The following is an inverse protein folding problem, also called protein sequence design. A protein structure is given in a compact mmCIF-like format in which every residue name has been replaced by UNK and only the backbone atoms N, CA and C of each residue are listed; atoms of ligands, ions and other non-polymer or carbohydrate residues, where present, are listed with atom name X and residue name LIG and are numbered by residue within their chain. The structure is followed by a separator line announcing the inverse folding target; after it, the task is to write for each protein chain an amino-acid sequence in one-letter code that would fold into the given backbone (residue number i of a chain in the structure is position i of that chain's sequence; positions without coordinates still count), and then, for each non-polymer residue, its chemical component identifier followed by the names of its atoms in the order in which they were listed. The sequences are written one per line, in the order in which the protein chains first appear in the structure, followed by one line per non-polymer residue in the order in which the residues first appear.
data_IF_683509650782
#
_entry.id   IF_683509650782
#
_cell.length_a   1.000
_cell.length_b   1.000
_cell.length_c   1.000
_cell.angle_alpha   90.00
_cell.angle_beta   90.00
_cell.angle_gamma   90.00
#
_symmetry.space_group_name_H-M   'P 1'
#
loop_
_entity.id
_entity.type
_entity.pdbx_description
1 polymer ?
#
# COMPACT_ATOMS: atom_id res chain seq x y z
N UNK A 1 -16.82 35.86 51.63
CA UNK A 1 -17.14 35.52 51.42
C UNK A 1 -16.12 34.71 50.52
N UNK A 2 -16.18 34.11 49.87
CA UNK A 2 -15.45 33.28 49.20
C UNK A 2 -15.70 32.91 48.55
N UNK A 3 -16.10 33.04 47.56
CA UNK A 3 -15.91 32.38 46.75
C UNK A 3 -15.63 31.41 45.71
N UNK A 4 -15.18 30.73 45.73
CA UNK A 4 -14.34 30.01 45.16
C UNK A 4 -14.71 29.93 43.83
N UNK A 5 -14.49 29.93 43.36
CA UNK A 5 -14.24 29.53 42.56
C UNK A 5 -13.89 28.59 41.94
N UNK A 6 -14.42 27.62 41.74
CA UNK A 6 -14.55 26.27 41.34
C UNK A 6 -13.68 26.40 40.51
N UNK A 7 -12.70 26.26 40.40
CA UNK A 7 -12.00 25.43 39.92
C UNK A 7 -12.92 25.60 38.78
N UNK A 8 -12.11 25.85 37.64
CA UNK A 8 -12.41 25.57 36.60
C UNK A 8 -11.61 24.66 36.30
N UNK A 9 -12.55 23.91 35.87
CA UNK A 9 -12.07 22.44 35.69
C UNK A 9 -11.93 22.85 34.49
N UNK A 10 -10.56 22.95 34.45
CA UNK A 10 -9.95 23.09 32.58
C UNK A 10 -10.30 21.68 32.26
N UNK A 11 -11.24 21.40 31.87
CA UNK A 11 -11.25 20.19 30.42
C UNK A 11 -10.27 20.38 29.66
N UNK A 12 -9.20 19.82 30.34
CA UNK A 12 -8.55 19.84 28.81
C UNK A 12 -8.91 18.77 28.20
N UNK A 13 -9.75 18.98 27.07
CA UNK A 13 -10.32 17.93 26.62
C UNK A 13 -9.16 17.48 25.74
N UNK A 14 -8.30 17.17 25.83
CA UNK A 14 -6.90 16.39 25.47
C UNK A 14 -7.97 15.49 23.87
N UNK A 15 -8.34 15.53 23.09
CA UNK A 15 -8.94 15.37 22.13
C UNK A 15 -7.77 14.53 21.57
N UNK A 16 -7.91 13.48 21.87
CA UNK A 16 -7.24 12.55 21.30
C UNK A 16 -7.57 12.34 20.17
N UNK A 17 -7.04 12.98 18.86
CA UNK A 17 -7.33 12.88 18.20
C UNK A 17 -6.40 11.29 17.41
N UNK A 18 -7.16 10.51 17.44
CA UNK A 18 -6.93 9.29 16.48
C UNK A 18 -6.26 10.05 15.55
N UNK A 19 -5.31 10.44 15.02
CA UNK A 19 -5.12 10.52 13.57
C UNK A 19 -5.68 9.12 12.90
N UNK A 20 -6.67 9.86 12.20
CA UNK A 20 -7.26 8.50 11.16
C UNK A 20 -6.04 7.83 10.51
N UNK A 21 -5.53 6.47 10.61
CA UNK A 21 -4.72 6.38 10.92
C UNK A 21 -4.77 6.70 9.06
N UNK A 22 -2.84 6.23 9.07
CA UNK A 22 -2.57 7.34 7.65
C UNK A 22 -2.84 5.33 7.21
N UNK A 23 -4.22 5.96 6.64
CA UNK A 23 -4.51 4.63 5.58
C UNK A 23 -3.54 4.31 4.72
N UNK A 24 -2.32 5.70 4.14
CA UNK A 24 -1.30 5.71 3.60
C UNK A 24 -0.07 5.22 4.26
N UNK A 25 0.00 5.50 5.40
CA UNK A 25 1.50 4.27 6.01
C UNK A 25 0.94 3.01 6.03
N UNK A 26 -0.19 2.41 6.06
CA UNK A 26 -0.39 1.27 6.49
C UNK A 26 -0.32 0.80 4.97
N UNK A 27 0.20 1.03 3.95
CA UNK A 27 0.06 0.44 2.11
C UNK A 27 1.88 0.73 2.26
N UNK A 28 2.36 1.45 2.98
CA UNK A 28 3.92 1.62 2.47
C UNK A 28 5.12 0.26 3.44
N UNK A 29 5.83 -0.03 2.33
CA UNK A 29 6.71 -0.79 2.94
C UNK A 29 6.78 -1.59 1.67
N UNK A 30 7.52 -3.39 2.18
CA UNK A 30 8.09 -4.21 1.06
C UNK A 30 7.24 -5.03 0.90
N UNK A 31 6.79 -5.31 -0.42
CA UNK A 31 5.64 -7.11 -0.76
C UNK A 31 6.27 -7.75 -1.73
N UNK A 32 6.18 -9.17 -1.77
CA UNK A 32 6.47 -10.17 -2.08
C UNK A 32 5.26 -10.68 -3.25
N UNK A 33 5.35 -11.08 -4.16
CA UNK A 33 4.34 -11.72 -4.92
C UNK A 33 3.76 -12.75 -4.40
N UNK A 34 2.41 -13.44 -4.45
CA UNK A 34 2.06 -14.60 -3.99
C UNK A 34 3.32 -15.53 -4.56
N UNK A 35 3.21 -15.70 -5.76
CA UNK A 35 3.51 -16.83 -6.99
C UNK A 35 4.82 -16.63 -7.48
N UNK A 36 5.46 -15.83 -7.82
CA UNK A 36 6.76 -15.02 -8.56
C UNK A 36 7.58 -14.30 -7.69
N UNK A 37 9.02 -14.40 -8.39
CA UNK A 37 10.16 -13.90 -7.49
C UNK A 37 9.90 -12.10 -7.87
N UNK A 38 9.18 -11.43 -7.33
CA UNK A 38 9.08 -10.33 -7.38
C UNK A 38 8.67 -9.69 -6.22
N UNK A 39 9.35 -8.52 -5.78
CA UNK A 39 9.44 -8.02 -4.71
C UNK A 39 9.49 -6.10 -5.00
N UNK A 40 8.06 -5.15 -4.52
CA UNK A 40 7.98 -4.20 -5.00
C UNK A 40 8.13 -3.31 -3.34
N UNK A 41 8.21 -2.11 -3.40
CA UNK A 41 7.92 -0.97 -2.40
C UNK A 41 6.83 -0.20 -2.66
N UNK A 42 5.93 0.00 -1.84
CA UNK A 42 5.17 0.75 -1.87
C UNK A 42 5.41 2.00 -1.07
N UNK A 43 5.16 3.07 -2.30
CA UNK A 43 5.39 4.36 -1.74
C UNK A 43 4.08 5.14 -2.02
N UNK A 44 3.12 5.02 -1.06
CA UNK A 44 1.46 5.51 -0.92
C UNK A 44 2.11 7.51 -0.74
N UNK A 45 3.08 7.98 -0.65
CA UNK A 45 3.19 9.05 -0.38
C UNK A 45 3.22 10.02 -1.79
N UNK A 46 4.09 9.41 -2.38
CA UNK A 46 4.52 9.37 -3.62
C UNK A 46 3.65 9.00 -4.76
N UNK A 47 2.60 8.12 -4.21
CA UNK A 47 1.30 7.32 -5.38
C UNK A 47 1.58 6.71 -6.13
N UNK A 48 2.96 5.94 -5.86
CA UNK A 48 3.23 4.76 -6.67
C UNK A 48 4.01 3.74 -5.95
N UNK A 49 4.36 2.31 -6.85
CA UNK A 49 4.74 1.41 -5.77
C UNK A 49 5.96 1.10 -7.22
N UNK A 50 7.16 0.38 -7.03
CA UNK A 50 7.98 0.14 -7.39
C UNK A 50 8.64 -1.52 -7.53
N UNK A 51 9.19 -1.71 -8.66
CA UNK A 51 9.82 -2.49 -8.35
C UNK A 51 11.32 -3.02 -7.82
N UNK A 52 11.80 -3.52 -6.79
CA UNK A 52 13.20 -3.47 -6.01
C UNK A 52 13.76 -4.84 -6.34
N UNK A 53 12.50 -5.75 -7.09
CA UNK A 53 13.84 -7.31 -7.43
C UNK A 53 12.74 -8.04 -8.10
N UNK A 54 13.12 -8.39 -9.48
CA UNK A 54 11.99 -9.12 -9.91
C UNK A 54 13.43 -10.51 -10.82
N UNK A 55 12.78 -11.72 -10.63
CA UNK A 55 14.19 -12.62 -10.79
C UNK A 55 14.07 -12.93 -12.45
N UNK A 56 12.31 -12.94 -12.45
CA UNK A 56 12.24 -13.66 -14.37
C UNK A 56 12.69 -12.21 -14.87
N UNK A 57 12.54 -10.89 -14.78
CA UNK A 57 12.75 -9.80 -15.13
C UNK A 57 13.76 -8.69 -14.93
N UNK A 58 14.95 -9.26 -14.00
CA UNK A 58 15.94 -8.24 -13.71
C UNK A 58 15.45 -6.98 -14.09
N UNK A 59 15.58 -6.26 -15.54
CA UNK A 59 15.62 -5.30 -16.30
C UNK A 59 13.91 -4.44 -15.85
N UNK A 60 13.69 -5.04 -15.26
CA UNK A 60 12.27 -4.36 -14.58
C UNK A 60 12.48 -3.91 -13.32
N UNK A 61 13.71 -3.68 -12.83
CA UNK A 61 13.95 -2.97 -11.50
C UNK A 61 14.22 -1.55 -11.54
N UNK A 62 12.97 -1.06 -10.65
CA UNK A 62 12.51 0.83 -10.97
C UNK A 62 11.61 1.08 -11.45
N UNK A 63 10.79 -0.18 -12.35
CA UNK A 63 9.91 0.12 -13.09
C UNK A 63 8.74 0.70 -12.07
N UNK A 64 8.02 1.02 -12.53
CA UNK A 64 6.77 1.87 -11.74
C UNK A 64 5.52 0.80 -12.01
N UNK A 65 5.54 -0.13 -11.51
CA UNK A 65 4.34 -1.28 -11.50
C UNK A 65 2.87 -0.67 -10.89
N UNK A 66 3.23 0.65 -9.94
CA UNK A 66 1.82 0.71 -9.50
C UNK A 66 2.09 2.32 -9.80
N UNK A 67 0.72 3.07 -10.51
CA UNK A 67 0.85 4.60 -10.60
C UNK A 67 -0.01 5.19 -10.13
N UNK A 68 -0.86 6.65 -10.32
CA UNK A 68 -1.76 7.27 -9.76
C UNK A 68 -2.53 6.70 -8.50
N UNK A 69 -1.88 6.05 -7.09
CA UNK A 69 -2.40 5.37 -6.03
C UNK A 69 -2.92 6.39 -5.57
N UNK A 70 -4.20 6.15 -5.32
CA UNK A 70 -5.16 7.73 -4.47
C UNK A 70 -6.01 6.57 -3.52
N UNK A 71 -6.24 7.26 -2.42
CA UNK A 71 -6.97 6.29 -1.45
C UNK A 71 -9.03 7.01 -1.89
N UNK A 72 -9.42 5.94 -2.10
CA UNK A 72 -10.66 5.31 -2.15
C UNK A 72 -11.36 5.55 -1.37
N UNK A 73 -12.95 5.70 -1.56
CA UNK A 73 -13.93 5.78 -0.60
C UNK A 73 -14.21 5.15 0.61
N UNK A 74 -13.45 3.73 0.29
CA UNK A 74 -14.07 2.81 1.10
C UNK A 74 -12.58 2.39 2.04
N UNK A 75 -12.70 2.31 3.02
CA UNK A 75 -11.74 2.08 4.01
C UNK A 75 -11.18 1.13 3.98
N UNK A 76 -9.40 1.43 3.63
CA UNK A 76 -8.63 -0.23 3.30
C UNK A 76 -8.82 0.03 1.96
N UNK A 77 -8.88 0.75 1.06
CA UNK A 77 -9.24 0.36 -0.32
C UNK A 77 -8.07 1.56 -1.06
N UNK A 78 -7.87 1.52 -2.28
CA UNK A 78 -7.12 2.42 -3.03
C UNK A 78 -7.41 2.21 -4.22
N UNK A 79 -7.46 3.50 -5.42
CA UNK A 79 -7.46 3.01 -6.54
C UNK A 79 -6.03 3.33 -6.93
N UNK A 80 -5.76 2.76 -8.46
CA UNK A 80 -4.60 3.01 -9.03
C UNK A 80 -4.18 2.37 -10.36
N UNK A 81 -3.12 2.66 -10.82
CA UNK A 81 -3.00 2.14 -12.42
C UNK A 81 -2.37 1.35 -12.10
N UNK A 82 -1.92 -0.19 -12.23
CA UNK A 82 -0.94 -0.91 -12.25
C UNK A 82 -0.94 -1.92 -13.57
N UNK A 83 0.23 -2.05 -13.76
CA UNK A 83 0.95 -2.31 -14.95
C UNK A 83 0.66 -3.78 -15.08
N UNK A 84 0.09 -4.69 -16.43
CA UNK A 84 -0.79 -5.81 -16.55
C UNK A 84 0.35 -5.81 -17.58
N UNK A 85 1.56 -6.90 -16.48
CA UNK A 85 2.29 -7.16 -17.83
C UNK A 85 2.20 -8.24 -19.39
N UNK A 86 0.91 -9.01 -18.99
CA UNK A 86 0.77 -9.61 -19.97
C UNK A 86 -0.17 -9.13 -21.16
N UNK A 87 -0.29 -7.74 -21.00
CA UNK A 87 -1.36 -6.48 -21.90
C UNK A 87 0.06 -5.63 -22.28
N UNK A 88 1.11 -5.41 -21.63
CA UNK A 88 2.04 -4.25 -21.83
C UNK A 88 1.58 -3.21 -21.39
N UNK A 89 0.61 -2.39 -20.66
CA UNK A 89 -0.22 -1.37 -20.43
C UNK A 89 -0.68 -1.63 -18.61
N UNK A 90 -0.78 0.13 -18.76
CA UNK A 90 -1.68 -0.18 -17.50
C UNK A 90 -2.80 -0.15 -17.39
N UNK A 91 -3.76 -0.83 -16.28
CA UNK A 91 -4.76 -1.07 -15.98
C UNK A 91 -5.65 -0.25 -15.31
N UNK A 92 -6.81 -0.01 -15.20
CA UNK A 92 -7.09 0.27 -13.40
C UNK A 92 -7.52 -1.11 -12.76
N UNK A 93 -7.06 -0.31 -10.82
CA UNK A 93 -7.20 -1.37 -10.21
C UNK A 93 -7.75 -0.92 -8.96
N UNK A 94 -8.11 -1.59 -7.94
CA UNK A 94 -8.35 -1.36 -6.92
C UNK A 94 -7.01 -2.15 -6.14
N UNK A 95 -6.64 -1.47 -4.96
CA UNK A 95 -5.92 -1.94 -4.03
C UNK A 95 -6.45 -2.16 -2.78
N UNK A 96 -6.55 -3.64 -1.93
CA UNK A 96 -7.06 -3.75 -1.02
C UNK A 96 -6.12 -4.16 0.30
N UNK A 97 -5.87 -3.36 1.68
CA UNK A 97 -5.27 -3.92 2.18
C UNK A 97 -6.10 -5.28 2.86
N UNK A 98 -5.90 -6.21 3.20
CA UNK A 98 -6.64 -7.22 3.32
C UNK A 98 -6.60 -7.74 5.02
N UNK A 99 -5.02 -7.50 5.25
CA UNK A 99 -4.83 -7.50 6.79
C UNK A 99 -3.54 -7.20 6.54
N UNK A 100 -2.88 -6.61 8.04
CA UNK A 100 -1.29 -6.18 8.05
C UNK A 100 -0.16 -6.40 6.89
N UNK A 101 -0.52 -7.40 6.61
CA UNK A 101 0.61 -8.65 6.11
C UNK A 101 0.31 -8.98 4.69
N UNK A 102 -0.99 -8.77 4.30
CA UNK A 102 -1.58 -9.13 3.12
C UNK A 102 -1.95 -7.83 2.28
N UNK A 103 -1.98 -7.60 1.36
CA UNK A 103 -2.31 -6.93 0.03
C UNK A 103 -2.50 -7.56 -0.91
N UNK A 104 -3.62 -7.05 -1.71
CA UNK A 104 -4.41 -7.68 -3.03
C UNK A 104 -4.84 -6.18 -4.19
N UNK A 105 -4.16 -6.59 -5.14
CA UNK A 105 -4.50 -5.70 -6.64
C UNK A 105 -5.64 -6.88 -7.42
N UNK A 106 -6.74 -6.58 -7.51
CA UNK A 106 -7.49 -6.12 -8.32
C UNK A 106 -7.60 -5.40 -9.68
N UNK A 107 -7.54 -6.41 -10.64
CA UNK A 107 -8.13 -5.96 -11.92
C UNK A 107 -8.67 -5.95 -12.60
N UNK A 108 -8.98 -5.47 -13.44
CA UNK A 108 -10.23 -5.94 -14.60
C UNK A 108 -9.89 -6.02 -16.02
N UNK A 109 -9.75 -7.15 -16.68
CA UNK A 109 -9.83 -7.08 -17.67
C UNK A 109 -10.90 -7.66 -18.63
N UNK A 110 -11.47 -6.79 -19.43
CA UNK A 110 -12.70 -7.42 -19.99
C UNK A 110 -13.32 -7.17 -18.97
N UNK A 111 -14.25 -8.85 -18.83
CA UNK A 111 -15.11 -9.17 -17.97
C UNK A 111 -14.61 -9.69 -17.07
N UNK A 112 -13.41 -10.39 -17.20
CA UNK A 112 -12.50 -10.95 -15.91
C UNK A 112 -12.11 -10.18 -15.17
N UNK A 113 -11.54 -10.07 -13.55
CA UNK A 113 -10.98 -9.58 -12.73
C UNK A 113 -10.01 -10.52 -12.23
N UNK A 114 -9.04 -10.28 -11.99
CA UNK A 114 -7.68 -10.69 -11.69
C UNK A 114 -7.27 -10.04 -10.37
N UNK A 115 -6.82 -11.19 -9.63
CA UNK A 115 -6.22 -10.43 -8.31
C UNK A 115 -5.31 -11.28 -7.91
N UNK A 116 -3.80 -10.62 -7.35
CA UNK A 116 -2.67 -10.80 -7.46
C UNK A 116 -2.27 -10.52 -5.79
N UNK A 117 -2.29 -11.32 -5.11
CA UNK A 117 -1.83 -10.88 -3.74
C UNK A 117 -0.58 -11.14 -3.38
N UNK A 118 -0.21 -10.12 -2.73
CA UNK A 118 1.22 -9.92 -1.85
C UNK A 118 1.40 -9.94 -0.34
N UNK A 119 2.39 -10.32 -0.28
CA UNK A 119 2.55 -10.67 1.51
C UNK A 119 4.04 -9.71 1.90
N UNK A 120 3.49 -8.75 2.89
CA UNK A 120 4.40 -8.00 3.15
C UNK A 120 5.77 -8.86 4.18
N UNK A 121 6.38 -8.39 3.49
CA UNK A 121 8.17 -8.36 4.20
C UNK A 121 8.86 -7.58 4.82
N UNK A 122 9.50 -7.94 5.75
CA UNK A 122 10.21 -6.69 5.97
C UNK A 122 11.98 -6.18 4.93
N UNK A 123 12.14 -7.03 4.29
CA UNK A 123 12.97 -6.46 3.76
C UNK A 123 13.07 -7.52 2.39
N UNK A 124 13.76 -6.52 1.55
CA UNK A 124 14.21 -7.42 0.37
C UNK A 124 15.12 -8.24 0.11
N UNK A 125 15.47 -9.49 0.01
CA UNK A 125 16.64 -10.13 -0.16
C UNK A 125 17.30 -9.55 -1.17
N UNK A 126 18.85 -9.27 -1.26
CA UNK A 126 19.47 -8.96 -2.45
C UNK A 126 19.87 -10.06 -3.56
N UNK A 127 19.32 -9.19 -4.62
CA UNK A 127 19.43 -10.38 -6.00
C UNK A 127 21.03 -11.03 -5.75
N UNK A 128 20.67 -12.21 -6.51
CA UNK A 128 22.23 -13.40 -6.40
C UNK A 128 21.87 -13.82 -5.07
N UNK A 129 21.62 -13.53 -4.21
CA UNK A 129 21.81 -14.01 -2.94
C UNK A 129 21.71 -15.64 -2.74
N UNK A 130 21.24 -16.21 -3.45
CA UNK A 130 20.84 -17.61 -3.50
C UNK A 130 21.95 -18.29 -3.57
N UNK A 131 22.44 -18.93 -3.17
CA UNK A 131 22.88 -19.78 -3.35
C UNK A 131 23.30 -20.48 -2.75
#
# INVERSE_FOLDING_TARGET
MIRLLPGVILMILTAIFATPGNAEADLAGYWQHESEPVWIEMQPQAGQGVVLRNDNRPDRVGFLVVTDLAVSDEPGEWSAQVFAAQLGEYRDATITLVSDDLMAFTVKVGFIRRTVEWARVSEVPPAGDDE
#
